data_IF_742131419725
#
_entry.id   IF_742131419725
#
_cell.length_a   1.000
_cell.length_b   1.000
_cell.length_c   1.000
_cell.angle_alpha   90.00
_cell.angle_beta   90.00
_cell.angle_gamma   90.00
#
_symmetry.space_group_name_H-M   'P 1'
#
loop_
_entity.id
_entity.type
_entity.pdbx_description
1 polymer ?
#
# COMPACT_ATOMS: atom_id res chain seq x y z
N UNK A 1 8.80 -12.03 15.72
CA UNK A 1 7.80 -11.81 14.67
C UNK A 1 7.51 -13.44 14.48
N UNK A 2 6.15 -13.90 14.35
CA UNK A 2 5.83 -15.26 13.74
C UNK A 2 5.84 -15.15 12.53
N UNK A 3 6.22 -16.69 11.69
CA UNK A 3 6.70 -17.11 10.73
C UNK A 3 4.85 -16.84 9.83
N UNK A 4 3.53 -16.97 10.56
CA UNK A 4 2.40 -16.47 9.65
C UNK A 4 2.68 -14.75 9.27
N UNK A 5 3.00 -14.11 10.40
CA UNK A 5 3.12 -12.50 9.94
C UNK A 5 4.26 -12.73 8.73
N UNK A 6 5.14 -12.78 9.03
CA UNK A 6 6.09 -13.00 7.73
C UNK A 6 5.44 -13.63 6.27
N UNK A 7 4.88 -14.54 6.24
CA UNK A 7 3.94 -14.97 5.08
C UNK A 7 3.26 -14.15 4.49
N UNK A 8 2.56 -13.66 5.46
CA UNK A 8 1.83 -12.11 4.87
C UNK A 8 2.12 -11.30 4.56
N UNK A 9 2.88 -10.56 4.91
CA UNK A 9 4.00 -9.30 4.70
C UNK A 9 4.63 -9.72 3.14
N UNK A 10 4.93 -10.72 2.95
CA UNK A 10 5.64 -11.19 2.03
C UNK A 10 4.47 -11.23 1.06
N UNK A 11 3.54 -12.14 1.22
CA UNK A 11 2.39 -12.16 -0.08
C UNK A 11 1.42 -10.40 -0.30
N UNK A 12 1.82 -9.51 0.77
CA UNK A 12 1.47 -8.79 0.39
C UNK A 12 2.20 -7.74 -0.76
N UNK A 13 3.24 -7.83 -0.40
CA UNK A 13 4.28 -6.95 -1.03
C UNK A 13 4.61 -7.41 -2.45
N UNK A 14 4.41 -9.13 -3.06
CA UNK A 14 4.39 -9.45 -3.93
C UNK A 14 3.08 -9.15 -4.47
N UNK A 15 1.96 -9.44 -4.10
CA UNK A 15 0.39 -8.85 -4.62
C UNK A 15 0.28 -7.81 -5.49
N UNK A 16 1.62 -6.49 -4.65
CA UNK A 16 1.07 -5.33 -4.61
C UNK A 16 2.19 -5.00 -6.24
N UNK A 17 3.73 -5.46 -6.13
CA UNK A 17 4.79 -5.64 -7.21
C UNK A 17 4.06 -6.21 -8.06
N UNK A 18 3.82 -7.93 -8.34
CA UNK A 18 2.77 -8.01 -9.44
C UNK A 18 1.90 -7.11 -10.21
N UNK A 19 0.78 -6.79 -9.56
CA UNK A 19 -0.02 -5.62 -9.73
C UNK A 19 0.18 -4.40 -10.86
N UNK A 20 1.33 -3.74 -9.98
CA UNK A 20 2.31 -2.67 -10.28
C UNK A 20 3.21 -2.83 -11.76
N UNK A 21 3.42 -4.46 -12.26
CA UNK A 21 4.48 -4.93 -13.06
C UNK A 21 5.74 -4.31 -12.81
N UNK A 22 6.17 -4.53 -11.33
CA UNK A 22 7.51 -4.71 -10.89
C UNK A 22 8.05 -3.41 -10.95
N UNK A 23 7.56 -1.98 -11.17
CA UNK A 23 7.63 -0.91 -11.59
C UNK A 23 7.23 0.19 -10.34
N UNK A 24 7.82 1.18 -10.47
CA UNK A 24 6.92 2.27 -9.68
C UNK A 24 5.41 2.92 -10.68
N UNK A 25 4.81 3.17 -9.40
CA UNK A 25 3.16 3.89 -10.63
C UNK A 25 3.30 4.67 -11.01
N UNK A 26 4.27 5.86 -10.21
CA UNK A 26 4.95 7.17 -10.80
C UNK A 26 5.64 7.67 -11.88
N UNK A 27 6.87 6.68 -12.23
CA UNK A 27 7.38 6.40 -12.85
C UNK A 27 8.44 5.36 -13.57
N UNK A 28 9.27 5.33 -14.25
CA UNK A 28 10.13 3.92 -15.04
C UNK A 28 10.84 3.66 -13.87
N UNK A 29 11.24 3.98 -12.62
CA UNK A 29 12.02 3.00 -11.97
C UNK A 29 11.93 1.90 -11.36
N UNK A 30 12.40 0.95 -11.28
CA UNK A 30 12.20 -0.23 -11.04
C UNK A 30 13.09 -1.07 -10.37
N UNK A 31 14.33 -0.48 -9.76
CA UNK A 31 15.00 -0.89 -8.20
C UNK A 31 14.32 -0.07 -7.12
N UNK A 32 14.75 -0.58 -6.22
CA UNK A 32 14.59 0.03 -4.61
C UNK A 32 13.06 0.28 -4.93
N UNK A 33 12.77 -0.33 -5.11
CA UNK A 33 11.16 -0.71 -5.19
C UNK A 33 10.28 -1.06 -3.40
N UNK A 34 9.40 -0.08 -3.25
CA UNK A 34 8.72 -0.66 -1.75
C UNK A 34 7.07 -0.54 -1.80
N UNK A 35 6.45 -1.77 -1.03
CA UNK A 35 5.13 -1.74 -0.96
C UNK A 35 4.06 -0.90 0.03
N UNK A 36 3.87 0.37 -0.15
CA UNK A 36 3.53 1.39 0.41
C UNK A 36 2.36 1.61 1.02
N UNK A 37 1.62 1.33 2.19
CA UNK A 37 0.45 1.26 2.45
C UNK A 37 -0.36 2.78 2.20
N UNK A 38 -1.63 2.64 1.21
CA UNK A 38 -2.03 3.82 1.44
C UNK A 38 -3.02 4.42 2.71
N UNK A 39 -3.80 3.55 3.18
CA UNK A 39 -3.95 3.57 4.00
C UNK A 39 -3.20 3.02 5.55
N UNK A 40 -3.05 3.65 6.83
CA UNK A 40 -1.67 3.26 7.97
C UNK A 40 -2.31 1.59 7.98
N UNK A 41 -1.54 0.65 8.37
CA UNK A 41 -1.94 -0.44 9.02
C UNK A 41 -2.61 -0.49 10.27
N UNK A 42 -2.67 0.50 11.13
CA UNK A 42 -3.54 0.51 12.58
C UNK A 42 -4.70 1.21 12.15
N UNK A 43 -5.51 1.71 11.25
CA UNK A 43 -6.53 2.24 10.84
C UNK A 43 -7.50 0.73 9.97
N UNK A 44 -6.85 0.12 9.46
CA UNK A 44 -6.67 -1.19 8.65
C UNK A 44 -7.44 -2.41 9.34
N UNK A 45 -8.78 -3.42 9.19
CA UNK A 45 -9.03 -4.44 9.72
C UNK A 45 -7.27 -5.00 9.56
N UNK A 46 -6.97 -6.43 10.25
CA UNK A 46 -5.63 -7.25 10.14
C UNK A 46 -4.58 -6.96 9.81
N UNK A 47 -4.40 -5.25 9.88
CA UNK A 47 -3.42 -4.84 9.47
C UNK A 47 -3.20 -4.48 7.80
N UNK A 48 -4.33 -4.25 7.19
CA UNK A 48 -4.14 -3.69 5.86
C UNK A 48 -3.63 -4.42 4.88
N UNK A 49 -2.78 -5.69 4.93
CA UNK A 49 -1.71 -6.78 4.15
C UNK A 49 -2.60 -7.02 2.84
N UNK A 50 -3.17 -6.13 1.95
CA UNK A 50 -4.05 -6.26 1.02
C UNK A 50 -3.93 -5.76 -0.10
N UNK A 51 -3.55 -6.08 -1.28
CA UNK A 51 -3.01 -5.44 -2.79
C UNK A 51 -3.74 -4.42 -2.74
N UNK A 52 -5.14 -4.43 -2.35
CA UNK A 52 -6.26 -3.06 -2.40
C UNK A 52 -5.90 -1.87 -1.76
N UNK A 53 -5.04 -2.04 -0.61
CA UNK A 53 -4.46 -1.04 0.21
C UNK A 53 -2.90 -0.68 0.25
N UNK A 54 -1.99 -1.39 -1.07
CA UNK A 54 -0.65 -1.25 -1.12
C UNK A 54 -0.43 -0.64 -2.34
N UNK A 55 0.50 -0.01 -2.62
CA UNK A 55 1.21 0.37 -4.06
C UNK A 55 2.52 0.37 -4.23
N UNK A 56 3.07 0.12 -5.14
CA UNK A 56 4.51 0.26 -5.76
C UNK A 56 5.51 1.61 -5.69
N UNK A 57 6.10 2.05 -4.94
CA UNK A 57 6.70 3.34 -4.94
C UNK A 57 8.45 3.29 -5.34
N UNK A 58 8.49 4.08 -5.98
CA UNK A 58 10.60 3.78 -5.70
C UNK A 58 10.66 4.60 -4.14
N UNK A 59 11.71 4.66 -3.75
CA UNK A 59 12.12 5.46 -2.56
C UNK A 59 12.00 6.77 -2.52
N UNK A 60 11.82 7.86 -3.77
CA UNK A 60 11.45 9.22 -3.83
C UNK A 60 9.96 9.30 -3.46
N UNK A 61 8.88 8.61 -4.52
CA UNK A 61 7.78 8.87 -4.37
C UNK A 61 7.17 7.95 -3.05
N UNK A 62 8.03 6.82 -2.30
CA UNK A 62 7.51 6.64 -1.35
C UNK A 62 7.77 7.32 -0.30
N UNK A 63 8.53 8.22 0.14
CA UNK A 63 8.92 9.10 0.72
C UNK A 63 7.92 10.79 0.76
N UNK A 64 7.29 10.67 -0.58
CA UNK A 64 6.31 11.90 -0.64
C UNK A 64 4.73 11.14 -0.33
N UNK A 65 4.12 9.90 -0.28
CA UNK A 65 3.27 9.51 -0.01
C UNK A 65 3.62 9.40 1.45
N UNK A 66 4.44 8.81 2.07
CA UNK A 66 4.59 8.61 3.69
C UNK A 66 4.85 10.17 3.93
N UNK A 67 4.30 11.62 4.08
CA UNK A 67 4.20 12.71 3.87
C UNK A 67 2.94 12.82 4.69
N UNK A 68 2.09 12.12 4.23
CA UNK A 68 0.14 12.30 4.69
C UNK A 68 0.68 11.38 6.08
N UNK A 69 1.04 10.45 6.19
CA UNK A 69 1.24 9.51 7.45
C UNK A 69 1.60 10.46 8.65
N UNK A 70 2.86 10.67 8.11
CA UNK A 70 4.19 11.50 9.46
C UNK A 70 3.30 13.04 9.67
N UNK A 71 2.15 13.63 8.93
CA UNK A 71 1.83 14.56 9.27
C UNK A 71 0.59 14.73 10.12
N UNK A 72 0.34 13.45 10.15
CA UNK A 72 -1.37 13.08 10.30
C UNK A 72 -2.32 13.51 9.43
N UNK A 73 -2.15 13.60 8.57
CA UNK A 73 -3.35 13.98 7.12
C UNK A 73 -2.96 15.55 7.14
N UNK A 74 -2.51 15.98 7.55
CA UNK A 74 -2.83 17.78 7.31
C UNK A 74 -1.42 17.98 6.54
N UNK A 75 -0.89 17.56 5.27
CA UNK A 75 0.30 17.32 4.44
C UNK A 75 0.54 16.77 3.27
N UNK A 76 0.36 16.47 1.73
CA UNK A 76 0.61 15.85 0.97
C UNK A 76 1.65 16.72 -0.36
N UNK A 77 2.40 15.53 -0.98
CA UNK A 77 2.44 16.36 -2.15
C UNK A 77 1.67 16.21 -3.16
N UNK A 78 0.92 17.04 -3.91
CA UNK A 78 0.37 16.98 -5.17
C UNK A 78 0.03 15.32 -5.83
N UNK A 79 -1.33 14.85 -6.27
CA UNK A 79 -1.13 13.70 -6.18
C UNK A 79 -1.10 12.58 -5.72
N UNK A 80 -0.50 12.55 -4.14
CA UNK A 80 -0.04 11.79 -3.42
C UNK A 80 -0.93 11.86 -2.40
N UNK A 81 -2.27 12.27 -2.30
CA UNK A 81 -3.05 12.03 -1.14
C UNK A 81 -3.78 10.39 -1.52
N UNK A 82 -4.15 9.83 0.04
CA UNK A 82 -4.14 8.84 -0.20
C UNK A 82 -5.50 8.33 -1.14
N UNK A 83 -6.76 9.04 -1.33
CA UNK A 83 -7.55 8.91 -2.76
C UNK A 83 -6.54 9.17 -3.95
N UNK A 84 -5.76 10.13 -4.13
CA UNK A 84 -5.09 10.08 -5.38
C UNK A 84 -4.40 8.40 -6.02
N UNK A 85 -3.73 7.73 -4.39
CA UNK A 85 -3.14 7.06 -4.67
C UNK A 85 -4.17 5.29 -5.29
N UNK A 86 -5.34 5.41 -4.34
CA UNK A 86 -6.21 4.49 -4.42
C UNK A 86 -7.18 4.07 -5.77
N UNK A 87 -7.01 5.61 -6.50
CA UNK A 87 -7.82 5.80 -7.86
C UNK A 87 -6.45 5.42 -8.65
N UNK A 88 -5.58 5.42 -8.48
CA UNK A 88 -4.22 5.19 -9.37
C UNK A 88 -3.74 3.98 -9.56
N UNK A 89 -4.98 2.85 -8.91
CA UNK A 89 -4.35 2.22 -8.54
C UNK A 89 -5.53 1.00 -8.96
N UNK A 90 -6.91 1.79 -8.95
CA UNK A 90 -8.09 1.14 -9.66
C UNK A 90 -8.49 0.31 -7.98
N UNK A 91 -8.55 0.80 -7.26
CA UNK A 91 -8.49 0.57 -5.49
C UNK A 91 -9.84 1.63 -4.87
N UNK A 92 -10.13 1.57 -3.82
CA UNK A 92 -10.80 2.61 -2.81
C UNK A 92 -10.32 1.94 -1.34
N UNK A 93 -10.67 2.82 -0.47
CA UNK A 93 -10.83 2.51 0.97
C UNK A 93 -11.32 1.51 1.56
N UNK A 94 -12.72 1.85 0.68
CA UNK A 94 -13.67 0.56 1.03
C UNK A 94 -13.72 -0.29 0.89
N UNK A 95 -13.00 -0.99 -0.19
CA UNK A 95 -12.48 -1.98 -1.04
C UNK A 95 -11.27 -2.49 -0.33
N UNK A 96 -10.22 -1.85 -0.13
CA UNK A 96 -9.14 -2.27 0.82
C UNK A 96 -9.79 -3.01 2.19
N UNK A 97 -10.59 -1.71 3.26
CA UNK A 97 -11.51 -2.92 3.88
C UNK A 97 -11.51 -3.99 4.02
N UNK A 98 -12.84 -4.24 2.75
CA UNK A 98 -13.27 -5.18 2.47
C UNK A 98 -12.64 -6.66 2.70
N UNK A 99 -11.43 -6.02 1.66
CA UNK A 99 -10.18 -7.46 1.73
C UNK A 99 -9.52 -7.93 2.77
N UNK A 100 -9.24 -6.73 3.24
CA UNK A 100 -8.50 -6.91 4.96
C UNK A 100 -9.04 -7.58 5.86
N UNK A 101 -10.54 -7.20 6.02
CA UNK A 101 -11.37 -7.62 6.91
C UNK A 101 -11.39 -9.54 6.50
N UNK A 102 -11.56 -10.09 4.93
CA UNK A 102 -11.11 -10.93 4.37
C UNK A 102 -10.32 -11.84 4.72
N UNK A 103 -8.78 -11.44 5.40
CA UNK A 103 -7.57 -11.75 5.21
C UNK A 103 -7.74 -13.03 6.12
N UNK A 104 -8.94 -12.49 7.14
CA UNK A 104 -8.18 -13.47 8.52
C UNK A 104 -9.19 -14.84 8.26
N UNK A 105 -10.02 -15.11 7.16
CA UNK A 105 -10.12 -16.17 6.50
C UNK A 105 -9.97 -17.11 5.85
N UNK A 106 -8.70 -16.25 5.28
CA UNK A 106 -7.78 -16.71 4.51
C UNK A 106 -6.43 -17.70 4.87
N UNK A 107 -6.41 -18.24 6.33
CA UNK A 107 -5.41 -18.49 7.03
C UNK A 107 -5.71 -18.89 8.34
#
# INVERSE_FOLDING_TARGET
MSERKKKIRSRFRESVFKRDGYQCVFCDEVEDLDAHHITDRTEMPNGGYVKENGITLCADHHMMAEQFHISGGTKWVANMHPEDLYHMIGSSKELAIQQSELLEKKF
#
